data_IF_253616705328
#
_entry.id   IF_253616705328
#
_cell.length_a   1.000
_cell.length_b   1.000
_cell.length_c   1.000
_cell.angle_alpha   90.00
_cell.angle_beta   90.00
_cell.angle_gamma   90.00
#
_symmetry.space_group_name_H-M   'P 1'
#
loop_
_entity.id
_entity.type
_entity.pdbx_description
1 polymer ?
#
# COMPACT_ATOMS: atom_id res chain seq x y z
N UNK A 1 -6.93 -0.68 23.46
CA UNK A 1 -6.61 -2.13 22.97
C UNK A 1 -5.40 -2.11 22.79
N UNK A 2 -4.82 -3.46 22.48
CA UNK A 2 -3.17 -3.54 22.28
C UNK A 2 -2.84 -3.89 21.01
N UNK A 3 -3.38 -2.98 19.79
CA UNK A 3 -2.82 -3.08 18.26
C UNK A 3 -1.18 -3.43 18.45
N UNK A 4 -1.03 -4.43 17.61
CA UNK A 4 0.22 -4.94 17.44
C UNK A 4 0.08 -4.75 16.19
N UNK A 5 1.24 -3.11 16.09
CA UNK A 5 2.05 -3.11 15.14
C UNK A 5 3.81 -2.79 15.31
N UNK A 6 4.27 -2.30 14.15
CA UNK A 6 6.10 -2.12 14.28
C UNK A 6 5.81 -1.23 15.47
N UNK A 7 6.81 -1.10 16.21
CA UNK A 7 7.00 0.00 17.34
C UNK A 7 7.16 1.40 16.96
N UNK A 8 8.07 1.30 15.46
CA UNK A 8 8.25 3.02 15.22
C UNK A 8 7.18 3.06 14.34
N UNK A 9 6.17 2.51 14.05
CA UNK A 9 4.63 3.16 13.76
C UNK A 9 4.11 3.69 14.76
N UNK A 10 4.19 2.68 15.73
CA UNK A 10 3.72 2.65 17.15
C UNK A 10 3.43 4.04 17.55
N UNK A 11 4.68 4.36 17.74
CA UNK A 11 5.22 5.78 18.27
C UNK A 11 4.35 7.02 17.62
N UNK A 12 4.30 7.31 16.23
CA UNK A 12 3.51 8.09 15.52
C UNK A 12 1.84 7.59 15.45
N UNK A 13 1.61 6.31 15.70
CA UNK A 13 0.07 6.63 15.53
C UNK A 13 -0.45 6.05 16.87
N UNK A 14 0.24 6.34 17.72
CA UNK A 14 -0.54 5.84 19.43
C UNK A 14 -1.88 6.39 19.71
N UNK A 15 -1.81 8.00 19.58
CA UNK A 15 -2.75 9.10 19.39
C UNK A 15 -4.06 8.75 18.99
N UNK A 16 -3.83 7.73 17.85
CA UNK A 16 -5.02 7.02 16.83
C UNK A 16 -5.93 6.46 17.24
N UNK A 17 -4.68 5.54 18.17
CA UNK A 17 -5.35 4.00 18.92
C UNK A 17 -6.39 4.54 19.65
N UNK A 18 -6.06 5.62 20.58
CA UNK A 18 -6.96 6.08 21.65
C UNK A 18 -8.41 6.95 21.14
N UNK A 19 -8.36 7.27 19.98
CA UNK A 19 -9.62 7.57 19.32
C UNK A 19 -10.86 7.18 19.27
N UNK A 20 -12.09 7.90 19.34
CA UNK A 20 -13.03 7.24 19.43
C UNK A 20 -13.56 5.91 18.17
N UNK A 21 -13.04 6.98 17.00
CA UNK A 21 -13.08 6.59 15.80
C UNK A 21 -12.83 4.79 15.60
N UNK A 22 -11.40 5.07 16.00
CA UNK A 22 -10.83 3.51 15.90
C UNK A 22 -11.00 2.94 16.95
N UNK A 23 -11.91 3.42 17.98
CA UNK A 23 -12.65 1.61 18.48
C UNK A 23 -13.40 1.10 18.46
N UNK A 24 -14.45 2.05 17.18
CA UNK A 24 -15.80 1.64 17.15
C UNK A 24 -15.35 0.93 15.61
N UNK A 25 -14.23 1.34 14.34
CA UNK A 25 -13.21 0.15 13.89
C UNK A 25 -13.34 -1.08 14.21
N UNK A 26 -12.52 -0.80 15.32
CA UNK A 26 -11.76 -2.26 15.74
C UNK A 26 -12.94 -3.40 16.46
N UNK A 27 -13.80 -2.51 16.79
CA UNK A 27 -15.47 -3.15 17.25
C UNK A 27 -15.88 -4.18 15.96
N UNK A 28 -16.16 -3.10 15.21
CA UNK A 28 -16.70 -3.53 13.78
C UNK A 28 -15.95 -4.48 13.31
N UNK A 29 -14.89 -4.65 13.15
CA UNK A 29 -13.63 -5.34 12.47
C UNK A 29 -13.74 -6.90 12.59
N UNK A 30 -14.22 -6.68 14.79
CA UNK A 30 -13.92 -8.09 15.02
C UNK A 30 -15.29 -8.54 14.51
N UNK A 31 -16.40 -7.86 14.88
CA UNK A 31 -17.36 -8.64 14.86
C UNK A 31 -17.65 -8.72 13.16
N UNK A 32 -17.18 -8.85 12.20
CA UNK A 32 -16.76 -9.08 10.64
C UNK A 32 -16.22 -10.44 10.50
N UNK A 33 -15.20 -10.40 11.26
CA UNK A 33 -14.06 -11.51 11.66
C UNK A 33 -14.94 -12.91 12.25
N UNK A 34 -15.85 -12.30 12.92
CA UNK A 34 -16.37 -13.42 14.24
C UNK A 34 -17.54 -13.83 13.13
N UNK A 35 -18.51 -13.08 12.45
CA UNK A 35 -19.90 -13.19 11.55
C UNK A 35 -19.39 -14.30 10.48
N UNK A 36 -18.20 -13.44 9.23
CA UNK A 36 -18.36 -13.72 8.17
C UNK A 36 -16.78 -13.90 7.87
N UNK A 37 -16.57 -14.98 6.48
CA UNK A 37 -15.20 -14.94 6.31
C UNK A 37 -14.56 -13.65 5.85
N UNK A 38 -13.14 -12.79 6.55
CA UNK A 38 -12.86 -11.49 5.96
C UNK A 38 -11.21 -11.39 5.67
N UNK A 39 -10.93 -11.02 4.74
CA UNK A 39 -9.42 -11.16 4.40
C UNK A 39 -8.72 -9.52 4.78
N UNK A 40 -7.40 -10.07 4.81
CA UNK A 40 -6.27 -11.09 4.75
C UNK A 40 -6.79 -11.63 6.20
N UNK A 41 -6.40 -12.44 6.70
CA UNK A 41 -6.04 -13.14 8.01
C UNK A 41 -5.82 -12.36 9.27
N UNK A 42 -6.26 -12.12 10.11
CA UNK A 42 -5.92 -10.83 11.66
C UNK A 42 -4.87 -10.34 11.69
N UNK A 43 -3.99 -11.60 11.81
CA UNK A 43 -2.52 -11.39 11.76
C UNK A 43 -1.45 -10.71 11.13
N UNK A 44 -2.31 -10.38 9.72
CA UNK A 44 -1.66 -9.75 8.69
C UNK A 44 -2.30 -8.20 7.60
N UNK A 45 -3.64 -8.32 9.21
CA UNK A 45 -4.16 -6.34 8.88
C UNK A 45 -2.90 -5.83 8.79
N UNK A 46 -1.50 -5.61 9.65
CA UNK A 46 -1.09 -4.66 10.02
C UNK A 46 0.63 -4.80 9.44
N UNK A 47 0.36 -6.01 7.87
CA UNK A 47 1.81 -6.26 7.52
C UNK A 47 2.56 -5.08 6.43
N UNK A 48 1.51 -4.51 6.40
CA UNK A 48 2.21 -3.29 4.89
C UNK A 48 3.40 -2.28 6.32
N UNK A 49 2.66 -2.19 7.28
CA UNK A 49 3.30 -1.26 8.41
C UNK A 49 4.54 -2.46 9.45
N UNK A 50 4.39 -3.91 9.35
CA UNK A 50 5.06 -4.69 10.02
C UNK A 50 6.63 -5.11 9.49
N UNK A 51 6.01 -5.07 8.08
CA UNK A 51 7.24 -5.42 6.84
C UNK A 51 8.10 -3.94 6.64
N UNK A 52 7.71 -2.88 6.65
CA UNK A 52 8.30 -1.59 6.38
C UNK A 52 8.22 -0.88 7.62
N UNK A 53 9.24 -0.66 8.63
CA UNK A 53 9.06 0.23 9.80
C UNK A 53 9.38 1.46 9.23
N UNK A 54 8.83 2.42 10.14
CA UNK A 54 8.17 3.69 10.11
C UNK A 54 9.68 4.44 9.55
N UNK A 55 10.97 4.16 10.09
CA UNK A 55 12.21 4.67 9.69
C UNK A 55 12.84 4.61 8.39
N UNK A 56 12.33 3.31 7.94
CA UNK A 56 12.78 2.59 6.90
C UNK A 56 12.50 3.05 5.64
N UNK A 57 11.11 3.58 5.58
CA UNK A 57 10.18 3.58 4.61
C UNK A 57 10.95 4.85 2.99
N UNK A 58 11.20 4.44 2.05
CA UNK A 58 11.34 5.17 0.87
C UNK A 58 10.40 5.37 0.08
N UNK A 59 9.39 4.60 -0.08
CA UNK A 59 8.60 4.73 -1.12
C UNK A 59 7.23 4.42 -0.42
N UNK A 60 6.24 5.11 -1.06
CA UNK A 60 4.75 4.82 -0.63
C UNK A 60 3.93 4.76 -1.80
N UNK A 61 3.59 3.62 -1.86
CA UNK A 61 2.26 2.99 -2.48
C UNK A 61 0.35 2.68 -2.42
N UNK A 62 -0.45 3.13 -2.62
CA UNK A 62 -1.46 2.98 -1.97
C UNK A 62 -2.14 2.20 -2.51
N UNK A 63 -2.29 1.05 -2.18
CA UNK A 63 -3.93 0.53 -2.82
C UNK A 63 -5.47 1.15 -2.40
N UNK A 64 -6.84 0.50 -2.62
CA UNK A 64 -7.50 0.85 -2.58
C UNK A 64 -8.11 -0.09 -1.05
N UNK A 65 -8.56 -1.60 -1.34
CA UNK A 65 -8.59 -2.77 -0.71
C UNK A 65 -8.69 -3.69 -0.63
N UNK A 66 -7.67 -4.69 0.29
CA UNK A 66 -7.48 -5.86 -0.10
C UNK A 66 -7.77 -6.77 -1.41
N UNK A 67 -7.52 -7.75 -1.81
CA UNK A 67 -8.16 -8.96 -2.66
C UNK A 67 -8.86 -9.79 -1.70
N UNK A 68 -10.52 -9.83 -2.40
CA UNK A 68 -11.58 -10.66 -1.58
C UNK A 68 -11.69 -11.98 -1.77
N UNK A 69 -10.69 -12.78 -2.56
CA UNK A 69 -10.65 -14.12 -3.36
C UNK A 69 -9.34 -14.52 -1.73
N UNK A 70 -9.69 -16.09 -1.88
CA UNK A 70 -9.21 -16.92 -0.77
C UNK A 70 -7.80 -16.81 -1.34
N UNK A 71 -6.79 -16.89 -0.37
CA UNK A 71 -5.46 -17.06 -0.65
C UNK A 71 -4.96 -15.80 -0.86
N UNK A 72 -5.34 -14.84 -1.62
CA UNK A 72 -5.34 -13.58 -2.13
C UNK A 72 -4.19 -12.82 -1.19
N UNK A 73 -5.07 -11.85 -0.19
CA UNK A 73 -4.50 -10.86 0.52
C UNK A 73 -3.54 -11.45 1.68
N UNK A 74 -2.52 -10.92 1.80
CA UNK A 74 -1.86 -10.97 2.87
C UNK A 74 -1.49 -9.90 3.65
N UNK A 75 -1.65 -8.56 3.42
CA UNK A 75 -1.84 -7.23 4.21
C UNK A 75 -0.64 -6.49 3.49
N UNK A 76 -0.64 -6.74 2.10
CA UNK A 76 0.23 -5.69 1.53
C UNK A 76 -0.68 -5.52 0.26
N UNK A 77 -0.50 -4.27 0.15
CA UNK A 77 -1.27 -3.18 -1.48
C UNK A 77 -0.73 -4.21 -2.85
N UNK A 78 -1.46 -4.58 -3.75
CA UNK A 78 -1.59 -5.09 -5.01
C UNK A 78 -0.52 -6.47 -4.55
N UNK A 79 -0.37 -6.97 -3.80
CA UNK A 79 0.63 -8.00 -3.23
C UNK A 79 -0.34 -9.30 -3.24
N UNK A 80 0.03 -11.05 -4.27
CA UNK A 80 -0.64 -11.96 -3.61
C UNK A 80 0.11 -12.90 -3.06
N UNK A 81 -0.08 -14.00 -2.24
CA UNK A 81 0.71 -14.94 -1.54
C UNK A 81 1.23 -15.66 -2.89
N UNK A 82 2.68 -16.44 -2.57
CA UNK A 82 2.72 -17.50 -3.43
C UNK A 82 1.95 -18.54 -3.66
N UNK A 83 2.62 -18.77 -5.04
CA UNK A 83 1.36 -19.96 -6.22
C UNK A 83 0.04 -18.94 -6.35
N UNK A 84 -0.26 -18.06 -6.23
CA UNK A 84 -1.51 -17.45 -6.61
C UNK A 84 -0.99 -16.92 -8.08
N UNK A 85 -2.40 -16.91 -8.91
CA UNK A 85 -2.20 -16.12 -10.13
C UNK A 85 -2.45 -14.75 -9.73
N UNK A 86 -1.17 -14.28 -11.05
CA UNK A 86 -1.10 -12.45 -10.62
C UNK A 86 -2.79 -11.92 -11.05
N UNK A 87 -3.36 -10.95 -10.17
CA UNK A 87 -4.41 -10.30 -10.46
C UNK A 87 -4.08 -9.37 -11.67
N UNK A 88 -4.80 -8.95 -12.37
CA UNK A 88 -4.68 -8.55 -13.20
C UNK A 88 -4.17 -7.03 -13.04
N UNK A 89 -3.91 -5.89 -12.43
CA UNK A 89 -3.49 -5.08 -12.09
C UNK A 89 -1.87 -5.39 -11.59
N UNK A 90 -1.46 -6.37 -10.79
CA UNK A 90 -0.14 -6.46 -10.35
C UNK A 90 0.34 -7.27 -11.56
N UNK A 91 -0.35 -7.58 -13.18
CA UNK A 91 0.20 -8.47 -14.43
C UNK A 91 0.88 -7.19 -15.11
N UNK A 92 0.08 -5.97 -14.86
CA UNK A 92 0.59 -4.78 -15.48
C UNK A 92 1.64 -3.99 -14.69
N UNK A 93 1.75 -3.85 -13.72
CA UNK A 93 2.69 -3.59 -12.73
C UNK A 93 3.95 -3.72 -13.44
N UNK A 94 4.05 -5.54 -13.01
CA UNK A 94 5.18 -6.27 -14.01
C UNK A 94 4.85 -5.86 -15.28
N UNK A 95 4.42 -5.55 -16.33
CA UNK A 95 4.81 -5.08 -17.49
C UNK A 95 5.79 -4.21 -17.61
N UNK A 96 4.90 -2.69 -16.65
CA UNK A 96 5.58 -1.60 -16.73
C UNK A 96 6.74 -1.57 -16.04
N UNK A 97 7.21 -2.71 -15.29
CA UNK A 97 8.74 -2.87 -14.63
C UNK A 97 9.63 -2.91 -15.97
N UNK A 98 8.71 -3.99 -16.44
CA UNK A 98 9.87 -5.05 -17.18
C UNK A 98 10.33 -3.74 -18.57
N UNK A 99 9.17 -3.00 -19.05
CA UNK A 99 9.51 -2.43 -20.05
C UNK A 99 10.39 -0.53 -19.45
N UNK A 100 10.20 -0.56 -18.40
CA UNK A 100 10.79 0.50 -17.68
C UNK A 100 12.60 0.15 -17.51
N UNK A 101 12.59 -0.66 -17.25
CA UNK A 101 13.82 -1.67 -16.00
C UNK A 101 14.31 -2.41 -17.27
N UNK A 102 13.86 -2.91 -17.79
CA UNK A 102 14.11 -4.60 -18.05
C UNK A 102 14.22 -5.60 -17.44
N UNK A 103 13.52 -5.34 -16.20
CA UNK A 103 13.42 -6.28 -15.26
C UNK A 103 13.17 -7.56 -15.64
N UNK A 104 12.88 -8.97 -15.55
CA UNK A 104 12.32 -10.21 -15.60
C UNK A 104 11.13 -10.04 -15.33
N UNK A 105 9.73 -10.30 -15.38
CA UNK A 105 8.51 -10.95 -14.88
C UNK A 105 8.98 -11.61 -13.72
N UNK A 106 8.93 -11.61 -12.47
CA UNK A 106 9.30 -12.48 -11.66
C UNK A 106 7.99 -13.80 -11.59
N UNK A 107 8.58 -15.18 -10.77
CA UNK A 107 7.56 -16.20 -10.69
C UNK A 107 6.83 -15.74 -9.61
N UNK A 108 6.98 -14.89 -8.38
CA UNK A 108 5.87 -15.16 -7.42
C UNK A 108 5.26 -13.44 -7.49
N UNK A 109 4.08 -13.33 -7.20
CA UNK A 109 3.02 -12.18 -6.83
C UNK A 109 3.66 -11.44 -5.64
N UNK A 110 4.28 -11.88 -4.66
CA UNK A 110 4.50 -12.07 -3.28
C UNK A 110 5.53 -10.78 -3.58
N UNK A 111 5.00 -9.88 -3.06
CA UNK A 111 5.87 -8.10 -2.79
C UNK A 111 6.27 -8.04 -1.59
N UNK A 112 7.02 -8.86 -0.85
CA UNK A 112 7.18 -8.46 0.72
C UNK A 112 8.86 -8.21 0.75
N UNK A 113 9.25 -8.43 -0.81
CA UNK A 113 10.56 -8.54 -1.07
C UNK A 113 10.56 -6.69 -0.84
N UNK A 114 9.96 -6.16 -1.45
CA UNK A 114 9.87 -5.01 -1.44
C UNK A 114 9.64 -4.05 -0.46
N UNK A 115 8.63 -4.53 0.39
CA UNK A 115 8.45 -4.40 1.97
C UNK A 115 9.52 -3.71 2.49
N UNK A 116 10.35 -4.88 2.54
CA UNK A 116 12.06 -5.20 3.59
C UNK A 116 12.84 -4.45 2.70
N UNK A 117 12.81 -3.67 1.64
CA UNK A 117 13.52 -2.48 0.94
C UNK A 117 12.96 -0.89 1.36
N UNK A 118 11.78 -1.07 1.99
CA UNK A 118 11.23 0.01 2.69
C UNK A 118 10.13 0.40 1.82
N UNK A 119 9.46 -0.25 0.89
CA UNK A 119 8.05 0.24 0.12
C UNK A 119 7.01 0.06 1.08
N UNK A 120 6.21 1.08 1.48
CA UNK A 120 4.72 0.99 2.04
C UNK A 120 3.65 0.35 1.05
N UNK A 121 3.80 -0.74 1.15
CA UNK A 121 2.65 -1.39 0.26
C UNK A 121 1.19 -1.24 0.89
N UNK A 122 0.78 -0.24 1.40
CA UNK A 122 -0.80 0.31 2.09
C UNK A 122 -1.95 0.60 1.52
N UNK A 123 -2.87 -0.30 1.72
CA UNK A 123 -4.30 -0.23 1.22
C UNK A 123 -5.10 0.86 2.15
N UNK A 124 -5.73 1.71 1.71
CA UNK A 124 -6.42 2.77 2.13
C UNK A 124 -7.65 2.12 3.04
N UNK A 125 -8.32 0.65 2.65
CA UNK A 125 -9.03 0.12 3.90
C UNK A 125 -8.32 -1.37 4.29
N UNK A 126 -8.00 -1.97 5.28
CA UNK A 126 -7.02 -2.88 5.15
C UNK A 126 -7.75 -4.54 5.15
N UNK A 127 -9.01 -4.33 5.32
CA UNK A 127 -10.04 -5.51 5.62
C UNK A 127 -11.25 -6.05 4.67
N UNK A 128 -11.25 -6.89 4.24
CA UNK A 128 -12.38 -6.91 3.02
C UNK A 128 -13.30 -8.37 3.35
N UNK A 129 -14.73 -8.60 3.41
CA UNK A 129 -15.58 -9.57 3.48
C UNK A 129 -14.84 -10.43 1.99
N UNK A 130 -15.04 -11.40 2.16
CA UNK A 130 -14.86 -12.53 1.38
C UNK A 130 -15.97 -12.22 -0.18
N UNK A 131 -15.54 -12.72 -1.05
CA UNK A 131 -16.43 -12.25 -2.59
C UNK A 131 -17.00 -10.67 -2.49
N UNK A 132 -16.49 -9.64 -1.40
CA UNK A 132 -17.31 -8.55 -1.50
C UNK A 132 -16.40 -7.38 -1.67
N UNK A 133 -15.62 -7.02 -2.66
CA UNK A 133 -14.74 -5.47 -3.21
C UNK A 133 -15.56 -5.05 -2.08
N UNK A 134 -14.62 -3.73 -1.97
CA UNK A 134 -14.61 -2.05 -0.99
C UNK A 134 -15.80 -2.52 0.19
N UNK A 135 -15.87 -3.80 0.56
CA UNK A 135 -17.75 -4.11 1.45
C UNK A 135 -17.01 -3.46 3.06
N UNK A 136 -15.39 -3.15 3.24
CA UNK A 136 -15.42 -2.46 4.16
C UNK A 136 -14.59 -0.76 4.36
N UNK A 137 -15.51 -0.56 3.36
CA UNK A 137 -14.77 1.19 2.82
C UNK A 137 -15.11 1.70 3.71
N UNK A 138 -16.21 1.53 4.60
CA UNK A 138 -17.34 2.65 5.41
C UNK A 138 -16.89 2.30 6.69
N UNK A 139 -15.93 1.44 7.24
CA UNK A 139 -16.03 1.21 8.66
C UNK A 139 -14.53 2.34 9.34
N UNK A 140 -14.01 2.92 8.56
CA UNK A 140 -13.06 4.22 9.10
C UNK A 140 -11.46 3.90 9.34
N UNK A 141 -11.48 2.76 8.58
CA UNK A 141 -9.96 2.76 7.95
C UNK A 141 -9.39 3.94 7.06
N UNK A 142 -9.68 4.23 6.34
CA UNK A 142 -9.58 5.39 5.80
C UNK A 142 -8.55 6.50 6.87
N UNK A 143 -9.41 6.94 8.01
CA UNK A 143 -9.05 7.63 8.76
C UNK A 143 -7.71 7.27 9.08
N UNK A 144 -7.47 6.29 9.54
CA UNK A 144 -6.45 5.76 10.11
C UNK A 144 -5.06 5.42 9.03
N UNK A 145 -5.47 4.90 7.77
CA UNK A 145 -4.67 5.27 6.78
C UNK A 145 -4.06 6.74 6.89
N UNK A 146 -4.77 7.60 6.59
CA UNK A 146 -4.84 8.61 6.05
C UNK A 146 -3.90 9.84 7.43
N UNK A 147 -3.78 9.03 8.44
CA UNK A 147 -3.26 9.70 9.58
C UNK A 147 -1.78 9.39 9.51
N UNK A 148 -1.47 8.03 9.05
CA UNK A 148 0.03 7.42 9.06
C UNK A 148 0.45 8.07 7.62
N UNK A 149 -0.58 8.09 6.79
CA UNK A 149 0.18 9.13 5.61
C UNK A 149 0.72 10.57 5.85
N UNK A 150 -0.30 10.80 7.03
CA UNK A 150 0.21 12.27 7.48
C UNK A 150 1.25 12.35 8.20
N UNK A 151 1.76 10.91 9.18
CA UNK A 151 2.31 10.95 9.71
C UNK A 151 3.92 10.81 8.95
N UNK A 152 4.22 10.20 7.59
CA UNK A 152 5.11 10.33 6.94
C UNK A 152 5.31 12.03 6.24
N UNK A 153 4.26 12.21 5.72
CA UNK A 153 4.37 13.33 5.09
C UNK A 153 5.11 14.76 6.24
N UNK A 154 4.69 14.64 7.09
CA UNK A 154 5.14 15.58 8.56
C UNK A 154 6.58 15.30 8.95
N UNK A 155 7.28 14.27 8.85
CA UNK A 155 8.57 13.71 9.76
C UNK A 155 9.14 12.80 9.10
N UNK A 156 9.44 12.63 7.56
CA UNK A 156 10.25 12.15 6.80
C UNK A 156 9.97 13.04 5.74
N UNK A 157 11.58 13.12 5.31
CA UNK A 157 11.45 13.76 3.70
C UNK A 157 12.02 12.86 2.65
N UNK A 158 12.16 13.57 1.01
CA UNK A 158 12.93 12.50 0.61
C UNK A 158 12.40 11.02 0.24
N UNK A 159 10.66 11.14 0.13
CA UNK A 159 10.22 9.86 -0.01
C UNK A 159 9.96 9.77 -1.00
N UNK A 160 9.33 8.88 -1.48
CA UNK A 160 8.49 8.69 -3.34
C UNK A 160 7.26 8.60 -3.33
N UNK A 161 6.23 9.16 -3.40
CA UNK A 161 4.73 8.41 -3.32
C UNK A 161 4.30 8.43 -4.94
N UNK A 162 4.33 7.01 -4.70
CA UNK A 162 3.36 6.66 -6.32
C UNK A 162 2.09 6.56 -6.04
N UNK A 163 1.46 6.84 -6.47
CA UNK A 163 -0.23 7.62 -6.50
C UNK A 163 -0.51 6.62 -7.96
N UNK A 164 -1.73 5.95 -8.16
CA UNK A 164 -1.83 5.21 -8.66
C UNK A 164 -3.42 5.46 -8.67
N UNK A 165 -4.01 6.26 -9.68
CA UNK A 165 -5.73 6.18 -9.99
C UNK A 165 -6.13 6.81 -9.30
N UNK A 166 -8.01 8.10 -9.24
CA UNK A 166 -7.91 8.96 -8.84
C UNK A 166 -8.12 8.94 -7.20
N UNK A 167 -8.47 7.60 -6.55
CA UNK A 167 -8.28 7.92 -5.31
C UNK A 167 -6.76 7.85 -4.69
N UNK A 168 -5.60 7.04 -4.91
CA UNK A 168 -4.43 7.20 -4.58
C UNK A 168 -3.75 9.09 -4.52
N UNK A 169 -4.33 9.42 -6.03
CA UNK A 169 -3.61 10.54 -6.66
C UNK A 169 -4.58 12.06 -5.66
N UNK A 170 -6.04 11.65 -5.03
CA UNK A 170 -6.16 12.67 -3.99
C UNK A 170 -5.86 13.11 -2.70
N UNK A 171 -4.60 11.69 -2.18
CA UNK A 171 -3.66 11.92 -1.41
C UNK A 171 -2.49 13.00 -1.47
N UNK A 172 -1.95 13.43 -2.61
CA UNK A 172 -1.12 14.21 -2.92
C UNK A 172 -1.23 15.92 -2.06
N UNK A 173 -2.57 16.11 -1.97
CA UNK A 173 -2.19 17.15 -1.37
C UNK A 173 -2.27 17.17 0.47
N UNK A 174 -2.18 16.15 0.80
CA UNK A 174 -1.49 15.90 2.04
C UNK A 174 0.49 15.97 2.09
N UNK A 175 0.78 15.99 1.23
CA UNK A 175 2.44 15.46 0.37
C UNK A 175 3.20 16.80 0.37
N UNK A 176 3.78 17.39 1.15
CA UNK A 176 5.37 18.57 0.71
C UNK A 176 5.93 17.95 -0.57
N UNK A 177 5.49 18.31 -1.90
CA UNK A 177 6.14 18.18 -2.95
C UNK A 177 7.64 18.80 -3.72
N UNK A 178 7.92 20.03 -2.24
CA UNK A 178 9.23 20.35 -2.19
C UNK A 178 10.28 19.74 -1.95
N UNK A 179 9.93 18.33 -0.70
CA UNK A 179 10.67 17.57 -0.14
C UNK A 179 10.49 16.62 -0.34
N UNK A 180 9.31 16.08 -1.02
CA UNK A 180 9.41 14.51 -1.79
C UNK A 180 8.54 14.43 -3.42
N UNK A 181 8.89 13.18 -4.03
CA UNK A 181 8.50 13.23 -5.36
C UNK A 181 7.60 12.51 -4.84
N UNK A 182 6.21 13.48 -5.86
CA UNK A 182 5.11 12.39 -6.64
C UNK A 182 4.45 11.98 -7.44
N UNK A 183 4.81 10.90 -7.84
CA UNK A 183 4.34 10.19 -9.48
C UNK A 183 2.99 9.58 -9.01
N UNK A 184 2.39 10.42 -10.27
CA UNK A 184 0.74 9.92 -10.29
C UNK A 184 0.58 9.54 -11.91
N UNK A 185 -0.37 8.51 -11.97
CA UNK A 185 -0.88 7.77 -13.30
C UNK A 185 -2.16 7.61 -12.78
N UNK A 186 -2.29 7.02 -14.06
CA UNK A 186 -4.20 6.06 -13.79
C UNK A 186 -3.68 4.55 -12.76
N UNK A 187 -4.94 4.32 -12.47
CA UNK A 187 -4.45 2.74 -12.07
C UNK A 187 -4.15 1.67 -12.85
N UNK A 188 -3.47 0.28 -12.61
CA UNK A 188 -3.14 -0.23 -13.28
C UNK A 188 -3.95 -1.31 -13.60
N UNK A 189 -5.03 -1.20 -13.20
CA UNK A 189 -6.37 -2.11 -13.60
C UNK A 189 -6.03 -1.91 -15.00
N UNK A 190 -6.85 -3.26 -15.81
CA UNK A 190 -6.91 -3.33 -17.29
C UNK A 190 -8.02 -2.20 -17.64
N UNK A 191 -9.03 -1.85 -16.61
CA UNK A 191 -10.17 -1.25 -17.29
C UNK A 191 -9.64 0.70 -17.44
N UNK A 192 -8.20 0.72 -16.23
CA UNK A 192 -7.91 2.22 -16.74
C UNK A 192 -6.54 2.26 -17.64
N UNK A 193 -5.62 1.02 -17.08
CA UNK A 193 -4.39 1.11 -18.35
C UNK A 193 -4.66 0.43 -19.93
N UNK A 194 -5.64 -0.03 -20.21
CA UNK A 194 -5.66 -0.10 -21.44
C UNK A 194 -6.69 1.03 -22.17
N UNK A 195 -6.52 2.57 -21.46
CA UNK A 195 -7.13 3.39 -21.78
C UNK A 195 -6.10 4.39 -22.00
N UNK A 196 -4.91 4.46 -21.91
CA UNK A 196 -3.44 5.06 -21.88
C UNK A 196 -3.19 5.63 -20.34
N UNK A 197 -1.80 6.06 -19.97
CA UNK A 197 -1.56 6.77 -18.96
C UNK A 197 -1.40 5.99 -18.02
N UNK A 198 -0.73 4.60 -18.45
CA UNK A 198 -0.09 3.42 -17.04
C UNK A 198 1.34 2.92 -17.73
N UNK A 199 0.89 2.36 -18.69
CA UNK A 199 2.17 2.51 -19.33
C UNK A 199 3.52 3.19 -20.01
N UNK A 200 4.48 2.91 -20.17
CA UNK A 200 5.66 3.48 -20.91
C UNK A 200 5.88 5.01 -19.56
N UNK A 201 5.36 5.21 -18.62
CA UNK A 201 5.39 6.65 -17.54
C UNK A 201 6.72 6.17 -16.60
N UNK A 202 7.78 5.33 -17.04
CA UNK A 202 9.40 5.06 -16.64
C UNK A 202 8.96 5.88 -14.84
N UNK A 203 7.89 5.37 -14.17
CA UNK A 203 7.71 5.74 -12.57
C UNK A 203 8.93 4.80 -11.77
N UNK A 204 9.09 3.64 -12.00
CA UNK A 204 9.95 2.77 -10.91
C UNK A 204 11.24 3.35 -11.90
N UNK A 205 11.62 3.82 -12.81
CA UNK A 205 12.98 4.22 -13.49
C UNK A 205 13.44 5.43 -12.35
N UNK A 206 12.07 6.66 -12.34
CA UNK A 206 12.36 7.87 -12.03
C UNK A 206 12.42 7.55 -10.10
N UNK A 207 11.83 6.54 -9.55
CA UNK A 207 11.57 6.52 -8.52
C UNK A 207 12.75 6.46 -8.11
N UNK A 208 14.06 5.02 -8.45
CA UNK A 208 15.54 5.23 -7.96
C UNK A 208 16.03 6.20 -8.19
N UNK A 209 15.82 6.64 -9.33
CA UNK A 209 16.76 7.65 -9.45
C UNK A 209 16.85 9.62 -8.69
N UNK A 210 15.58 9.53 -8.50
CA UNK A 210 15.33 10.40 -7.22
C UNK A 210 15.76 9.47 -5.55
N UNK A 211 15.96 8.50 -5.38
CA UNK A 211 16.27 7.97 -4.47
C UNK A 211 18.06 8.47 -4.02
N UNK A 212 18.68 8.00 -5.42
CA UNK A 212 20.10 7.96 -5.60
C UNK A 212 20.70 9.31 -5.58
N UNK A 213 19.75 9.87 -5.94
CA UNK A 213 20.10 11.90 -5.98
C UNK A 213 19.80 12.01 -4.37
N UNK A 214 19.61 11.63 -3.42
CA UNK A 214 19.36 11.65 -1.88
C UNK A 214 19.58 10.68 -1.33
N UNK A 215 21.06 9.91 -1.56
CA UNK A 215 22.01 9.58 -0.97
C UNK A 215 21.34 8.23 -0.49
N UNK A 216 19.73 7.87 -0.91
CA UNK A 216 19.02 6.59 -0.28
C UNK A 216 19.12 5.31 -1.71
N UNK A 217 19.12 4.32 -0.73
CA UNK A 217 19.38 3.12 -1.73
C UNK A 217 18.32 2.43 -2.48
N UNK A 218 18.37 2.83 -4.02
CA UNK A 218 17.21 2.17 -5.38
C UNK A 218 16.43 1.15 -4.82
N UNK A 219 15.23 0.81 -5.36
CA UNK A 219 14.52 -0.07 -5.38
C UNK A 219 14.85 -1.38 -6.26
N UNK A 220 15.01 -2.75 -6.13
CA UNK A 220 15.09 -3.87 -6.55
C UNK A 220 14.00 -4.28 -6.90
N UNK A 221 13.19 -3.57 -8.01
CA UNK A 221 11.80 -4.29 -8.04
C UNK A 221 11.29 -5.06 -8.92
#
# INVERSE_FOLDING_TARGET
>A
MNVQIEPTWKEYLQQEFEKPYFQQLTGSVRQEYTTTTCYPPGPQIFNAFNLCPFDKVKVVIIGQDPYHEPGQAHGLSFSVQDGIVFPPSLQNIFKEIQQDLGTPIPQSGNLTRWAEQGVLLLNATLTVRAHQANSHSTLGWQTFTDAAIRALATHREHLVYMLWGGYARSKAKMIDQQQNLVLESVHPSPLSANRGGWFGQHQFSRCNAYLEQNGLTPIIW
#
